data_IF_835465179681
#
_entry.id   IF_835465179681
#
_cell.length_a   1.000
_cell.length_b   1.000
_cell.length_c   1.000
_cell.angle_alpha   90.00
_cell.angle_beta   90.00
_cell.angle_gamma   90.00
#
_symmetry.space_group_name_H-M   'P 1'
#
loop_
_entity.id
_entity.type
_entity.pdbx_description
1 polymer ?
#
# COMPACT_ATOMS: atom_id res chain seq x y z
N UNK A 1 -18.17 5.48 21.76
CA UNK A 1 -17.34 5.55 21.13
C UNK A 1 -17.45 7.49 20.90
N UNK A 2 -18.62 8.25 20.48
CA UNK A 2 -18.47 9.51 20.41
C UNK A 2 -17.90 10.45 21.74
N UNK A 3 -18.14 10.03 22.92
CA UNK A 3 -17.87 10.55 23.79
C UNK A 3 -15.94 11.02 24.09
N UNK A 4 -15.92 9.47 23.90
CA UNK A 4 -14.15 8.75 23.71
C UNK A 4 -13.17 9.80 22.15
N UNK A 5 -14.25 9.86 21.40
CA UNK A 5 -13.88 10.82 20.42
C UNK A 5 -13.70 12.40 20.48
N UNK A 6 -14.65 13.08 21.38
CA UNK A 6 -14.64 14.15 22.06
C UNK A 6 -13.75 14.21 22.84
N UNK A 7 -13.24 13.44 23.50
CA UNK A 7 -12.00 13.50 25.02
C UNK A 7 -11.07 13.55 24.23
N UNK A 8 -10.79 12.80 23.57
CA UNK A 8 -9.27 12.84 22.09
C UNK A 8 -9.40 14.28 21.29
N UNK A 9 -10.11 15.36 21.29
CA UNK A 9 -10.02 16.25 20.76
C UNK A 9 -10.85 16.53 19.13
N UNK A 10 -11.80 15.23 19.28
CA UNK A 10 -12.47 15.47 18.12
C UNK A 10 -13.81 16.37 17.82
N UNK A 11 -13.68 17.24 17.45
CA UNK A 11 -15.32 17.85 17.45
C UNK A 11 -16.95 17.06 17.07
N UNK A 12 -17.55 17.68 18.14
CA UNK A 12 -19.05 17.40 17.42
C UNK A 12 -19.56 17.53 15.63
N UNK A 13 -19.13 18.87 15.17
CA UNK A 13 -19.02 19.16 13.75
C UNK A 13 -18.42 17.56 12.85
N UNK A 14 -17.57 17.32 13.34
CA UNK A 14 -16.53 16.36 12.78
C UNK A 14 -17.40 14.87 12.81
N UNK A 15 -17.65 14.63 14.03
CA UNK A 15 -18.72 13.56 14.57
C UNK A 15 -19.76 13.45 13.73
N UNK A 16 -20.48 14.73 13.03
CA UNK A 16 -21.34 14.62 12.00
C UNK A 16 -21.52 13.36 10.90
N UNK A 17 -20.80 13.28 10.35
CA UNK A 17 -19.93 12.37 9.58
C UNK A 17 -20.44 10.87 9.95
N UNK A 18 -20.45 10.17 10.99
CA UNK A 18 -20.92 9.35 11.24
C UNK A 18 -22.49 9.19 11.81
N UNK A 19 -23.22 10.48 11.48
CA UNK A 19 -25.15 10.49 12.31
C UNK A 19 -25.74 9.23 11.32
N UNK A 20 -25.48 8.85 10.31
CA UNK A 20 -26.19 7.88 9.14
C UNK A 20 -25.25 6.60 8.81
N UNK A 21 -24.35 6.42 10.28
CA UNK A 21 -23.19 5.46 9.87
C UNK A 21 -24.50 3.65 9.77
N UNK A 22 -24.52 2.72 9.47
CA UNK A 22 -24.95 1.68 9.70
C UNK A 22 -24.39 0.67 8.88
N UNK A 23 -24.64 -0.41 10.37
CA UNK A 23 -23.82 -1.71 9.90
C UNK A 23 -23.43 -2.27 8.53
N UNK A 24 -22.49 -2.35 7.75
CA UNK A 24 -22.93 -2.87 6.55
C UNK A 24 -22.55 -4.03 6.08
N UNK A 25 -23.24 -5.21 6.29
CA UNK A 25 -23.08 -6.79 6.03
C UNK A 25 -22.44 -6.96 4.50
N UNK A 26 -22.35 -6.32 3.76
CA UNK A 26 -21.49 -6.69 3.03
C UNK A 26 -19.76 -6.54 2.83
N UNK A 27 -20.02 -5.29 4.00
CA UNK A 27 -17.91 -5.30 4.42
C UNK A 27 -17.86 -5.97 5.46
N UNK A 28 -18.56 -6.41 5.86
CA UNK A 28 -18.91 -7.86 7.11
C UNK A 28 -18.41 -9.22 6.61
N UNK A 29 -19.22 -9.27 5.55
CA UNK A 29 -18.69 -10.61 4.17
C UNK A 29 -17.40 -10.75 4.23
N UNK A 30 -17.48 -9.39 3.23
CA UNK A 30 -15.81 -9.02 2.28
C UNK A 30 -14.89 -9.53 3.40
N UNK A 31 -14.84 -9.15 4.78
CA UNK A 31 -13.74 -9.18 6.07
C UNK A 31 -13.44 -10.51 5.95
N UNK A 32 -14.57 -11.44 6.03
CA UNK A 32 -14.86 -12.72 6.10
C UNK A 32 -14.02 -13.75 5.32
N UNK A 33 -14.09 -13.31 3.94
CA UNK A 33 -14.47 -14.04 2.35
C UNK A 33 -12.98 -13.29 2.04
N UNK A 34 -11.44 -12.64 2.34
CA UNK A 34 -10.47 -12.75 1.84
C UNK A 34 -10.31 -13.95 0.80
N UNK A 35 -10.03 -13.53 -0.89
CA UNK A 35 -9.75 -14.28 -1.68
C UNK A 35 -8.07 -14.62 -1.83
N UNK A 36 -7.10 -13.66 -1.57
CA UNK A 36 -6.48 -13.84 -1.72
C UNK A 36 -5.48 -14.36 -0.98
N UNK A 37 -5.76 -15.21 0.11
CA UNK A 37 -5.49 -16.45 0.90
C UNK A 37 -5.72 -18.01 0.52
N UNK A 38 -6.89 -17.66 -0.82
CA UNK A 38 -7.07 -19.03 -1.12
C UNK A 38 -6.69 -19.27 -2.76
N UNK A 39 -5.55 -18.30 -3.26
CA UNK A 39 -5.24 -18.46 -4.59
C UNK A 39 -3.42 -19.28 -4.46
N UNK A 40 -3.12 -19.82 -5.21
CA UNK A 40 -1.63 -20.08 -5.46
C UNK A 40 -0.97 -18.47 -5.84
N UNK A 41 0.35 -18.53 -6.06
CA UNK A 41 1.09 -17.24 -6.44
C UNK A 41 1.23 -17.23 -7.81
N UNK A 42 1.01 -18.08 -8.43
CA UNK A 42 1.17 -18.09 -10.14
C UNK A 42 -0.19 -17.55 -10.91
N UNK A 43 -1.31 -18.11 -9.97
CA UNK A 43 -2.83 -17.36 -10.16
C UNK A 43 -3.20 -16.08 -9.29
N UNK A 44 -2.52 -16.15 -9.02
CA UNK A 44 -2.49 -14.51 -8.42
C UNK A 44 -1.95 -13.44 -9.15
N UNK A 45 -0.44 -13.82 -9.78
CA UNK A 45 0.51 -12.98 -10.51
C UNK A 45 -0.31 -12.99 -12.25
N UNK A 46 -0.73 -14.33 -12.78
CA UNK A 46 -1.45 -14.22 -14.03
C UNK A 46 -2.75 -12.97 -13.63
N UNK A 47 -3.62 -12.56 -12.53
CA UNK A 47 -4.78 -11.94 -12.19
C UNK A 47 -4.16 -10.41 -12.56
N UNK A 48 -2.99 -10.07 -11.33
CA UNK A 48 -2.63 -8.74 -10.95
C UNK A 48 -1.71 -8.61 -12.19
N UNK A 49 -1.07 -8.75 -13.00
CA UNK A 49 0.54 -8.80 -13.81
C UNK A 49 -0.56 -9.13 -15.03
N UNK A 50 -1.23 -8.88 -15.90
CA UNK A 50 -2.00 -8.99 -17.00
C UNK A 50 -1.07 -7.50 -18.19
N UNK A 51 -0.60 -8.47 -19.25
CA UNK A 51 -0.16 -7.43 -20.55
C UNK A 51 -0.78 -5.90 -20.77
N UNK A 52 -2.15 -5.93 -20.69
CA UNK A 52 -2.58 -4.78 -19.93
C UNK A 52 -2.08 -3.67 -19.16
N UNK A 53 -2.08 -4.26 -18.12
CA UNK A 53 -1.60 -3.26 -17.04
C UNK A 53 -0.15 -2.99 -17.41
N UNK A 54 0.92 -3.95 -17.79
CA UNK A 54 2.41 -4.08 -18.37
C UNK A 54 2.59 -2.70 -19.26
N UNK A 55 1.34 -2.87 -20.47
CA UNK A 55 1.64 -2.09 -21.38
C UNK A 55 0.81 -0.52 -20.86
N UNK A 56 -0.23 -0.40 -19.63
CA UNK A 56 -0.35 0.54 -19.43
C UNK A 56 0.54 1.63 -18.50
N UNK A 57 1.52 0.67 -18.46
CA UNK A 57 2.36 1.38 -17.05
C UNK A 57 3.27 1.80 -17.64
N UNK A 58 3.61 1.40 -18.76
CA UNK A 58 5.01 1.89 -19.28
C UNK A 58 4.07 3.44 -20.44
N UNK A 59 3.10 3.29 -20.40
CA UNK A 59 2.83 4.58 -21.24
C UNK A 59 2.55 5.38 -19.99
N UNK A 60 1.91 5.17 -18.62
CA UNK A 60 1.79 6.14 -17.50
C UNK A 60 3.10 6.76 -17.51
N UNK A 61 3.96 5.59 -17.08
CA UNK A 61 5.52 6.09 -16.80
C UNK A 61 6.28 7.14 -17.48
N UNK A 62 6.04 7.18 -18.92
CA UNK A 62 6.21 8.06 -19.57
C UNK A 62 5.61 9.45 -19.82
N UNK A 63 4.48 9.25 -19.49
CA UNK A 63 3.38 10.35 -19.39
C UNK A 63 4.02 11.15 -18.08
N UNK A 64 4.27 10.73 -16.93
CA UNK A 64 4.33 11.05 -15.57
C UNK A 64 6.01 11.32 -15.06
N UNK A 65 6.50 10.96 -16.07
CA UNK A 65 8.00 11.10 -16.20
C UNK A 65 8.93 12.05 -15.41
N UNK A 66 8.55 13.54 -15.97
CA UNK A 66 8.87 14.54 -15.00
C UNK A 66 8.58 14.60 -13.55
N UNK A 67 7.23 14.62 -13.13
CA UNK A 67 6.98 14.29 -12.06
C UNK A 67 7.79 12.83 -11.25
N UNK A 68 7.85 12.05 -11.81
CA UNK A 68 8.45 10.75 -11.32
C UNK A 68 9.74 11.10 -10.58
N UNK A 69 10.40 12.11 -12.03
CA UNK A 69 11.92 12.20 -11.49
C UNK A 69 12.46 13.24 -10.59
N UNK A 70 11.07 14.22 -10.26
CA UNK A 70 11.37 15.16 -9.07
C UNK A 70 10.77 14.40 -7.99
N UNK A 71 9.93 13.57 -7.47
CA UNK A 71 9.72 12.98 -6.50
C UNK A 71 10.81 11.54 -6.20
N UNK A 72 11.40 10.90 -7.18
CA UNK A 72 12.29 10.01 -7.11
C UNK A 72 13.91 10.97 -6.79
N UNK A 73 13.77 12.03 -6.85
CA UNK A 73 15.61 12.76 -6.46
C UNK A 73 14.76 13.16 -5.16
N UNK A 74 13.61 13.73 -4.70
CA UNK A 74 13.12 14.16 -3.10
C UNK A 74 13.19 13.27 -2.50
N UNK A 75 12.92 11.59 -2.78
CA UNK A 75 12.22 10.83 -1.68
C UNK A 75 13.12 9.63 -1.61
N UNK A 76 14.29 9.21 -2.99
CA UNK A 76 14.85 8.56 -3.25
C UNK A 76 14.05 7.10 -3.96
N UNK A 77 13.38 7.44 -3.93
CA UNK A 77 12.46 5.82 -4.59
C UNK A 77 12.02 5.89 -6.04
N UNK A 78 12.40 5.04 -6.96
CA UNK A 78 12.42 4.85 -8.35
C UNK A 78 11.29 5.17 -8.67
N UNK A 79 11.25 5.79 -9.70
CA UNK A 79 9.35 6.26 -10.56
C UNK A 79 8.86 4.86 -11.00
N UNK A 80 9.91 3.79 -11.56
CA UNK A 80 9.02 2.26 -11.95
C UNK A 80 8.30 2.05 -10.93
N UNK A 81 8.88 1.91 -9.45
CA UNK A 81 8.07 1.26 -8.58
C UNK A 81 7.05 1.87 -8.59
N UNK A 82 6.85 3.24 -8.22
CA UNK A 82 5.85 3.98 -7.84
C UNK A 82 4.65 3.67 -9.07
N UNK A 83 5.34 3.50 -10.01
CA UNK A 83 3.78 4.03 -11.64
C UNK A 83 3.05 2.12 -11.19
N UNK A 84 4.17 0.83 -10.73
CA UNK A 84 3.81 -0.55 -10.11
C UNK A 84 3.07 -0.71 -9.03
N UNK A 85 3.04 0.07 -8.28
CA UNK A 85 2.37 -0.01 -6.65
C UNK A 85 1.10 0.71 -7.51
N UNK A 86 1.00 1.94 -8.16
CA UNK A 86 -0.21 2.72 -7.95
C UNK A 86 -0.70 1.58 -9.13
N UNK A 87 -0.05 0.65 -10.53
CA UNK A 87 -1.34 -0.17 -11.08
C UNK A 87 -1.45 -1.32 -10.09
N UNK A 88 -0.97 -1.57 -9.09
CA UNK A 88 -1.59 -2.72 -8.61
C UNK A 88 -2.30 -2.63 -7.28
N UNK A 89 -2.43 -1.22 -6.80
CA UNK A 89 -3.20 -0.08 -5.39
C UNK A 89 -4.42 -0.20 -5.84
N UNK A 90 -4.82 0.39 -7.07
CA UNK A 90 -5.48 1.68 -7.93
C UNK A 90 -5.91 0.97 -9.35
N UNK A 91 -5.47 0.27 -10.09
CA UNK A 91 -5.67 -0.12 -11.11
C UNK A 91 -5.32 1.72 -11.59
N UNK A 92 -4.27 2.62 -11.45
CA UNK A 92 -3.85 3.63 -12.17
C UNK A 92 -4.98 4.57 -11.48
N UNK A 93 -5.64 4.53 -10.52
CA UNK A 93 -6.77 5.16 -9.93
C UNK A 93 -8.27 4.87 -10.47
N UNK A 94 -8.30 3.70 -11.38
CA UNK A 94 -9.66 3.63 -11.90
C UNK A 94 -10.52 2.69 -10.69
N UNK A 95 -9.85 2.18 -9.67
CA UNK A 95 -10.45 0.76 -8.82
C UNK A 95 -10.22 1.74 -7.33
N UNK A 96 -10.51 2.56 -7.23
CA UNK A 96 -10.47 3.39 -5.29
C UNK A 96 -11.64 2.69 -4.29
N UNK A 97 -12.27 1.72 -4.95
CA UNK A 97 -13.33 1.42 -4.03
C UNK A 97 -14.29 2.75 -3.77
N UNK A 98 -15.17 2.51 -3.18
CA UNK A 98 -17.14 2.63 -3.33
C UNK A 98 -17.55 2.84 -2.32
N UNK A 99 -16.88 2.23 -1.51
CA UNK A 99 -17.28 2.60 0.04
C UNK A 99 -17.15 4.05 0.43
N UNK A 100 -18.22 3.87 1.55
CA UNK A 100 -18.26 4.98 2.21
C UNK A 100 -17.20 4.89 3.45
N UNK A 101 -16.06 5.45 3.68
CA UNK A 101 -15.17 5.56 4.45
C UNK A 101 -15.18 5.17 6.25
N UNK A 102 -16.01 6.18 6.56
CA UNK A 102 -16.66 6.15 7.84
C UNK A 102 -17.41 5.03 7.81
N UNK A 103 -18.77 4.44 7.47
CA UNK A 103 -19.51 3.78 7.70
C UNK A 103 -18.71 2.16 7.29
N UNK A 104 -17.67 2.10 6.92
CA UNK A 104 -17.13 0.69 6.56
C UNK A 104 -15.73 0.53 7.94
N UNK A 105 -15.82 1.71 8.20
CA UNK A 105 -14.78 1.69 9.36
C UNK A 105 -15.71 1.49 10.87
N UNK A 106 -16.64 1.83 10.85
CA UNK A 106 -17.74 2.22 11.81
C UNK A 106 -18.14 0.77 12.06
N UNK A 107 -18.62 -0.17 10.59
CA UNK A 107 -19.05 -1.63 10.71
C UNK A 107 -17.99 -2.08 11.23
N UNK A 108 -17.02 -2.16 10.57
CA UNK A 108 -15.56 -3.26 11.02
C UNK A 108 -15.06 -3.00 12.41
N UNK A 109 -15.86 -1.60 12.97
CA UNK A 109 -15.14 -1.53 14.37
C UNK A 109 -15.96 -2.12 15.34
N UNK A 110 -17.04 -2.46 14.87
CA UNK A 110 -18.33 -2.79 15.31
C UNK A 110 -18.39 -4.11 15.63
N UNK A 111 -18.48 -5.23 14.16
CA UNK A 111 -18.55 -6.98 14.50
C UNK A 111 -17.71 -7.36 15.16
N UNK A 112 -16.33 -6.72 16.04
CA UNK A 112 -15.68 -7.67 16.92
C UNK A 112 -14.25 -8.26 16.47
N UNK A 113 -14.07 -9.08 15.10
CA UNK A 113 -12.88 -10.02 14.72
C UNK A 113 -11.43 -8.73 14.79
N UNK A 114 -11.80 -7.76 14.33
CA UNK A 114 -10.65 -6.99 14.12
C UNK A 114 -11.25 -5.45 14.86
N UNK A 115 -11.71 -5.55 15.74
CA UNK A 115 -12.48 -4.02 16.24
C UNK A 115 -11.28 -3.41 16.87
N UNK A 116 -10.56 -3.56 17.73
CA UNK A 116 -9.32 -2.77 18.00
C UNK A 116 -8.44 -2.07 17.11
N UNK A 117 -8.20 -2.58 15.82
CA UNK A 117 -7.78 -2.21 14.88
C UNK A 117 -8.40 -1.68 14.30
N UNK A 118 -9.81 -1.74 13.58
CA UNK A 118 -10.65 -0.60 13.10
C UNK A 118 -11.35 0.56 13.51
N UNK A 119 -11.34 0.25 15.08
CA UNK A 119 -11.90 1.66 16.13
C UNK A 119 -10.82 2.16 16.15
N UNK A 120 -9.50 1.85 15.53
CA UNK A 120 -8.69 3.16 15.77
C UNK A 120 -7.95 3.86 14.59
N UNK A 121 -8.34 3.13 13.35
CA UNK A 121 -8.61 3.53 12.36
C UNK A 121 -9.34 4.39 11.86
N UNK A 122 -10.73 4.29 12.46
CA UNK A 122 -11.79 5.07 12.47
C UNK A 122 -11.56 6.50 13.09
N UNK A 123 -10.94 6.27 14.50
CA UNK A 123 -10.38 7.56 14.65
C UNK A 123 -9.38 8.31 14.37
N UNK A 124 -8.54 7.50 13.55
CA UNK A 124 -7.59 8.25 12.94
C UNK A 124 -8.50 8.73 11.41
N UNK A 125 -9.66 8.10 10.95
CA UNK A 125 -10.11 9.15 9.70
C UNK A 125 -11.02 10.18 10.16
N UNK A 126 -11.46 10.32 11.38
CA UNK A 126 -11.76 11.41 12.12
C UNK A 126 -10.83 12.55 12.22
N UNK A 127 -9.93 12.38 12.62
CA UNK A 127 -8.90 13.25 12.91
C UNK A 127 -8.34 13.61 11.42
N UNK A 128 -8.25 13.42 10.18
CA UNK A 128 -8.26 13.65 9.02
C UNK A 128 -9.09 14.64 8.78
N UNK A 129 -10.67 14.89 9.19
CA UNK A 129 -11.09 15.31 8.93
C UNK A 129 -11.03 16.96 10.06
N UNK A 130 -11.17 16.47 11.25
CA UNK A 130 -10.38 17.50 12.52
C UNK A 130 -9.55 18.56 12.00
N UNK A 131 -8.20 18.00 11.76
CA UNK A 131 -6.93 18.59 11.10
C UNK A 131 -7.85 19.36 9.51
N UNK A 132 -8.71 19.31 8.97
CA UNK A 132 -8.64 19.89 8.33
C UNK A 132 -7.87 19.17 6.58
N UNK A 133 -7.15 18.55 6.44
CA UNK A 133 -5.98 17.91 5.99
C UNK A 133 -6.85 16.82 4.43
N UNK A 134 -8.13 17.41 4.26
CA UNK A 134 -8.68 17.07 2.89
C UNK A 134 -9.80 17.85 2.62
N UNK A 135 -10.09 17.96 1.20
CA UNK A 135 -11.23 19.11 0.50
C UNK A 135 -12.73 18.49 1.20
N UNK A 136 -13.07 17.74 0.85
CA UNK A 136 -14.09 16.41 0.71
C UNK A 136 -14.27 15.89 2.33
N UNK A 137 -15.26 15.30 3.20
CA UNK A 137 -15.72 15.06 4.16
C UNK A 137 -16.30 13.50 3.70
N UNK A 138 -17.20 13.59 2.60
CA UNK A 138 -17.51 12.31 1.94
C UNK A 138 -16.23 11.45 1.40
N UNK A 139 -15.36 10.97 2.10
CA UNK A 139 -14.32 9.68 1.83
C UNK A 139 -14.84 8.69 1.16
N UNK A 140 -14.38 8.48 -0.36
CA UNK A 140 -14.83 7.20 -0.35
C UNK A 140 -12.88 5.92 -0.35
N UNK A 141 -13.46 4.53 0.10
CA UNK A 141 -12.67 3.74 0.42
C UNK A 141 -13.10 1.96 0.18
N UNK A 142 -12.09 1.49 0.28
CA UNK A 142 -11.91 -0.19 0.04
C UNK A 142 -12.85 -0.60 1.03
N UNK A 143 -13.39 -1.58 0.91
CA UNK A 143 -14.05 -2.37 1.53
C UNK A 143 -13.71 -2.66 2.86
N UNK A 144 -12.34 -2.18 2.92
CA UNK A 144 -11.83 -2.23 4.55
C UNK A 144 -11.18 -0.89 4.81
N UNK A 145 -11.38 0.42 4.31
CA UNK A 145 -10.74 1.59 4.49
C UNK A 145 -9.81 1.98 4.08
N UNK A 146 -8.99 1.09 3.12
CA UNK A 146 -8.14 1.59 2.19
C UNK A 146 -8.57 3.15 1.53
N UNK A 147 -7.77 4.03 1.34
CA UNK A 147 -8.09 5.24 0.59
C UNK A 147 -7.41 5.86 -0.48
N UNK A 148 -7.85 6.23 -1.39
CA UNK A 148 -7.56 7.30 -2.63
C UNK A 148 -6.59 5.92 -3.42
N UNK A 149 -5.91 6.48 -4.34
CA UNK A 149 -5.33 5.96 -5.37
C UNK A 149 -3.56 5.08 -4.72
N UNK A 150 -3.48 5.08 -3.54
CA UNK A 150 -2.52 4.93 -2.98
C UNK A 150 -3.41 3.71 -2.00
N UNK A 151 -4.03 3.85 -1.86
CA UNK A 151 -4.61 2.78 -1.05
C UNK A 151 -4.02 2.42 0.93
N UNK A 152 -4.29 3.87 1.01
CA UNK A 152 -3.88 4.09 2.54
C UNK A 152 -4.59 3.51 3.34
N UNK A 153 -4.73 3.00 4.35
CA UNK A 153 -5.17 3.03 5.65
C UNK A 153 -5.47 4.81 6.57
N UNK A 154 -6.39 5.22 7.36
CA UNK A 154 -6.33 6.33 7.96
C UNK A 154 -4.55 6.43 8.64
N UNK A 155 -4.46 5.65 9.38
CA UNK A 155 -3.40 5.89 10.27
C UNK A 155 -2.22 6.28 8.90
N UNK A 156 -1.86 5.03 8.17
CA UNK A 156 -0.94 5.79 6.77
C UNK A 156 -1.25 6.76 6.58
N UNK A 157 -2.21 7.35 5.99
CA UNK A 157 -2.71 9.04 5.42
C UNK A 157 -1.42 9.98 6.40
N UNK A 158 -2.04 9.62 7.85
CA UNK A 158 -1.42 10.87 8.50
C UNK A 158 -0.29 11.05 8.87
N UNK A 159 0.37 9.72 8.89
CA UNK A 159 1.39 9.52 9.19
C UNK A 159 2.60 9.65 8.05
N UNK A 160 2.30 9.50 6.55
CA UNK A 160 2.72 9.42 5.38
C UNK A 160 2.06 10.13 4.46
N UNK A 161 1.03 10.77 4.49
CA UNK A 161 0.51 11.63 3.17
C UNK A 161 1.51 12.74 3.07
N UNK A 162 1.23 13.59 2.18
CA UNK A 162 2.05 14.77 1.44
C UNK A 162 1.36 15.50 0.79
N UNK A 163 1.41 16.85 0.89
CA UNK A 163 0.97 17.75 0.16
C UNK A 163 1.91 18.47 -0.66
N UNK A 164 2.34 17.62 -1.85
CA UNK A 164 3.51 17.78 -2.43
C UNK A 164 2.96 19.00 -3.57
N UNK A 165 1.83 19.33 -3.66
CA UNK A 165 1.56 20.50 -4.42
C UNK A 165 1.59 21.84 -3.96
N UNK A 166 1.50 22.04 -2.36
CA UNK A 166 1.76 22.54 -1.49
C UNK A 166 0.31 23.76 -1.60
N UNK A 167 -1.20 23.47 -1.59
CA UNK A 167 -1.87 23.84 -1.82
C UNK A 167 -2.64 23.62 -0.39
N UNK A 168 -2.15 23.10 0.22
CA UNK A 168 -2.99 23.00 2.18
C UNK A 168 -3.26 21.64 2.31
N UNK A 169 -3.83 20.68 1.44
CA UNK A 169 -4.29 19.72 1.11
C UNK A 169 -4.07 18.47 0.85
N UNK A 170 -3.98 16.81 1.33
CA UNK A 170 -3.29 15.85 0.53
C UNK A 170 -4.17 15.04 0.00
N UNK A 171 -4.76 15.38 -1.43
CA UNK A 171 -5.37 14.79 -2.49
C UNK A 171 -4.78 13.06 -2.56
N UNK A 172 -4.47 12.49 -2.17
CA UNK A 172 -4.33 10.90 -2.87
C UNK A 172 -5.55 10.28 -3.87
N UNK A 173 -7.02 11.25 -3.81
CA UNK A 173 -7.85 10.49 -4.78
C UNK A 173 -7.60 10.72 -6.27
N UNK A 174 -7.23 12.35 -5.99
CA UNK A 174 -6.93 12.97 -7.75
C UNK A 174 -5.56 13.51 -8.14
N UNK A 175 -5.17 14.39 -7.34
CA UNK A 175 -3.60 15.44 -7.44
C UNK A 175 -2.88 14.01 -7.50
N UNK A 176 -1.72 13.97 -8.71
CA UNK A 176 -0.95 12.53 -8.71
C UNK A 176 0.60 13.49 -8.50
N UNK A 177 0.93 14.75 -7.92
CA UNK A 177 1.81 15.08 -7.47
C UNK A 177 1.59 14.56 -5.57
N UNK A 178 0.48 14.06 -5.03
CA UNK A 178 0.47 14.22 -3.73
C UNK A 178 0.58 12.24 -3.68
N UNK A 179 -0.48 12.02 -4.72
CA UNK A 179 -0.28 10.73 -4.32
C UNK A 179 0.62 10.07 -5.03
N UNK A 180 1.89 10.42 -5.76
CA UNK A 180 3.48 9.87 -5.32
C UNK A 180 4.18 10.14 -4.03
N UNK A 181 3.95 11.48 -4.06
CA UNK A 181 5.09 11.76 -3.15
C UNK A 181 4.59 11.23 -1.81
N UNK A 182 3.08 11.20 -1.48
CA UNK A 182 2.60 10.11 -0.07
C UNK A 182 3.50 8.61 -0.34
N UNK A 183 3.41 8.04 -1.66
CA UNK A 183 3.99 6.73 -1.68
C UNK A 183 5.43 6.75 -1.67
N UNK A 184 5.74 7.33 -2.19
CA UNK A 184 7.59 7.75 -1.99
C UNK A 184 7.70 7.85 -0.27
N UNK A 185 7.22 8.88 -0.03
CA UNK A 185 7.31 8.83 1.44
C UNK A 185 6.78 8.15 2.57
N UNK A 186 5.81 6.97 2.41
CA UNK A 186 5.53 6.42 2.65
C UNK A 186 7.06 5.25 2.88
N UNK A 187 7.50 4.67 1.41
CA UNK A 187 8.49 3.55 1.39
C UNK A 187 9.78 4.40 1.80
N UNK A 188 9.86 5.48 1.91
CA UNK A 188 11.56 6.26 2.19
C UNK A 188 10.87 6.04 3.64
N UNK A 189 10.46 6.27 4.11
CA UNK A 189 9.89 6.01 5.85
C UNK A 189 10.12 4.78 6.60
N UNK A 190 9.64 3.85 6.00
CA UNK A 190 9.97 2.34 6.05
C UNK A 190 11.03 1.59 5.58
N UNK A 191 12.24 2.32 5.12
CA UNK A 191 13.77 1.71 5.14
C UNK A 191 13.73 1.39 3.89
N UNK A 192 13.21 1.96 2.34
CA UNK A 192 13.14 1.94 1.25
C UNK A 192 15.17 2.93 0.98
N UNK A 193 15.84 1.61 0.43
CA UNK A 193 16.71 2.22 0.49
C UNK A 193 17.42 2.66 -1.27
N UNK A 194 17.93 3.17 -1.73
CA UNK A 194 17.94 3.39 -3.52
C UNK A 194 19.24 2.69 -3.91
N UNK A 195 20.06 2.37 -3.03
CA UNK A 195 21.24 1.62 -3.19
C UNK A 195 20.92 0.11 -3.55
N UNK A 196 20.04 -0.36 -3.14
CA UNK A 196 19.01 -1.49 -3.46
C UNK A 196 17.97 -1.77 -4.18
N UNK A 197 17.62 -3.09 -4.82
CA UNK A 197 16.20 -3.16 -5.92
C UNK A 197 15.36 -3.67 -4.74
N UNK A 198 14.36 -3.71 -5.18
CA UNK A 198 13.23 -4.44 -4.17
C UNK A 198 13.23 -5.66 -3.84
N UNK A 199 13.93 -6.47 -4.85
CA UNK A 199 14.11 -7.66 -5.33
C UNK A 199 14.79 -8.37 -6.46
N UNK A 200 15.21 -9.62 -6.70
CA UNK A 200 15.07 -10.56 -7.78
C UNK A 200 14.55 -11.71 -7.86
N UNK A 201 13.96 -12.42 -8.83
CA UNK A 201 14.01 -13.92 -9.00
C UNK A 201 15.43 -14.47 -8.92
N UNK A 202 15.00 -15.52 -8.49
CA UNK A 202 16.86 -16.84 -8.25
C UNK A 202 16.27 -18.54 -8.67
N UNK A 203 16.83 -18.57 -9.24
CA UNK A 203 16.87 -20.18 -9.28
C UNK A 203 18.27 -20.69 -8.61
N UNK A 204 18.27 -22.26 -7.95
CA UNK A 204 19.08 -23.41 -7.32
C UNK A 204 18.67 -24.16 -7.85
N UNK A 205 19.71 -24.82 -8.63
CA UNK A 205 19.86 -26.20 -9.27
C UNK A 205 20.17 -27.60 -7.97
N UNK A 206 20.92 -27.17 -7.03
CA UNK A 206 21.42 -27.60 -6.21
C UNK A 206 20.70 -27.29 -4.85
N UNK A 207 19.89 -26.33 -4.90
CA UNK A 207 19.51 -26.07 -3.55
C UNK A 207 18.32 -26.55 -3.31
N UNK A 208 19.17 -27.42 -2.16
CA UNK A 208 17.98 -28.55 -1.79
C UNK A 208 16.97 -27.79 -0.31
N UNK A 209 16.00 -28.22 0.09
CA UNK A 209 15.25 -27.85 0.98
C UNK A 209 14.87 -26.47 0.93
N UNK A 210 14.52 -25.23 -0.31
CA UNK A 210 14.18 -24.10 -0.22
C UNK A 210 13.43 -23.56 1.24
N UNK A 211 12.12 -24.20 1.34
CA UNK A 211 11.13 -23.86 2.97
C UNK A 211 12.15 -23.82 4.04
N UNK A 212 13.07 -24.34 3.86
CA UNK A 212 14.22 -24.10 5.31
C UNK A 212 14.54 -22.59 6.06
N UNK A 213 15.08 -22.32 4.43
CA UNK A 213 15.44 -20.83 3.86
C UNK A 213 15.14 -19.99 3.76
N UNK A 214 13.18 -19.99 4.22
CA UNK A 214 12.07 -19.67 3.76
C UNK A 214 12.32 -18.30 4.92
N UNK A 215 12.12 -17.20 4.46
CA UNK A 215 12.37 -15.50 5.31
C UNK A 215 13.71 -15.75 6.31
N UNK A 216 14.80 -16.26 5.81
CA UNK A 216 16.12 -16.28 6.60
C UNK A 216 16.84 -15.13 5.75
N UNK A 217 18.19 -14.63 6.36
CA UNK A 217 18.68 -13.41 5.55
C UNK A 217 20.44 -13.65 5.78
N UNK A 218 20.57 -13.52 4.06
CA UNK A 218 22.09 -14.17 4.69
C UNK A 218 23.01 -13.20 3.26
N UNK A 219 23.93 -12.64 3.31
CA UNK A 219 24.79 -12.31 2.29
C UNK A 219 24.35 -12.62 0.99
N UNK A 220 24.42 -12.30 -0.05
CA UNK A 220 24.74 -12.51 -1.65
C UNK A 220 25.74 -13.41 -1.75
N UNK A 221 26.74 -13.43 -0.89
CA UNK A 221 27.79 -14.54 -1.34
C UNK A 221 26.97 -15.48 -0.45
N UNK A 222 26.79 -15.46 0.43
CA UNK A 222 26.47 -17.54 1.03
C UNK A 222 25.34 -17.62 0.06
N UNK A 223 24.04 -17.04 -0.15
CA UNK A 223 23.34 -17.50 -1.15
C UNK A 223 23.46 -18.25 -1.97
N UNK A 224 25.02 -17.50 -2.99
CA UNK A 224 25.39 -18.32 -4.39
C UNK A 224 26.46 -19.41 -4.09
N UNK A 225 27.08 -19.68 -2.68
CA UNK A 225 27.46 -20.79 -1.84
C UNK A 225 26.54 -21.73 -1.44
N UNK A 226 25.66 -21.75 -1.19
CA UNK A 226 24.53 -22.76 -1.36
C UNK A 226 23.98 -23.10 -2.57
N UNK A 227 24.37 -22.32 -4.01
CA UNK A 227 23.47 -23.11 -4.89
C UNK A 227 22.82 -21.99 -5.67
N UNK A 228 22.75 -20.54 -4.80
CA UNK A 228 21.26 -19.87 -5.79
C UNK A 228 22.37 -18.74 -6.79
N UNK A 229 21.23 -18.61 -7.99
CA UNK A 229 21.97 -17.45 -9.39
C UNK A 229 20.34 -17.30 -9.57
N UNK A 230 20.76 -16.37 -10.00
CA UNK A 230 19.76 -15.39 -11.33
C UNK A 230 18.84 -16.40 -12.54
N UNK A 231 17.89 -15.92 -12.28
CA UNK A 231 16.99 -17.07 -13.26
C UNK A 231 17.53 -17.59 -15.13
N UNK A 232 18.39 -16.06 -15.32
CA UNK A 232 19.33 -16.16 -16.36
C UNK A 232 20.66 -17.14 -16.54
N UNK A 233 20.76 -17.57 -15.42
CA UNK A 233 22.03 -18.12 -15.29
C UNK A 233 23.08 -18.24 -14.64
N UNK A 234 23.01 -16.18 -14.53
CA UNK A 234 24.37 -15.86 -14.06
C UNK A 234 24.21 -16.23 -12.35
N UNK A 235 25.44 -16.14 -12.01
CA UNK A 235 25.69 -15.70 -10.51
C UNK A 235 25.25 -14.57 -9.85
N UNK A 236 24.95 -14.93 -8.36
CA UNK A 236 24.49 -13.46 -7.98
C UNK A 236 25.62 -12.75 -7.60
N UNK A 237 25.05 -11.26 -7.94
CA UNK A 237 26.11 -9.93 -7.67
C UNK A 237 26.92 -9.91 -6.64
N UNK A 238 28.77 -10.07 -6.97
CA UNK A 238 29.40 -9.85 -5.56
C UNK A 238 29.50 -8.49 -5.36
N UNK A 239 28.35 -8.28 -4.01
CA UNK A 239 28.18 -7.18 -3.78
C UNK A 239 27.84 -7.55 -2.02
N UNK A 240 28.77 -6.95 -1.60
CA UNK A 240 28.36 -6.84 0.12
C UNK A 240 27.36 -6.54 0.79
N UNK A 241 26.09 -6.59 0.67
CA UNK A 241 24.45 -7.15 0.68
C UNK A 241 23.73 -8.16 1.43
N UNK A 242 23.14 -7.98 2.11
CA UNK A 242 22.26 -8.74 2.91
C UNK A 242 20.75 -9.09 1.50
N UNK A 243 20.37 -10.36 1.91
CA UNK A 243 18.76 -10.60 1.04
C UNK A 243 18.03 -11.55 2.10
N UNK A 244 17.16 -11.06 2.11
CA UNK A 244 15.65 -12.25 2.34
C UNK A 244 15.60 -13.14 1.10
N UNK A 245 15.53 -14.34 1.44
CA UNK A 245 15.10 -15.19 0.93
C UNK A 245 13.69 -15.69 0.81
N UNK A 246 12.73 -15.32 -0.11
CA UNK A 246 10.90 -15.91 -0.14
C UNK A 246 11.08 -17.07 -0.78
N UNK A 247 10.53 -17.95 -0.34
CA UNK A 247 10.20 -18.89 -1.39
C UNK A 247 8.69 -18.58 -1.26
N UNK A 248 7.89 -18.91 -2.74
CA UNK A 248 6.98 -18.77 -3.12
C UNK A 248 6.37 -19.78 -3.98
N UNK A 249 4.96 -20.54 -3.41
CA UNK A 249 4.64 -21.67 -3.74
C UNK A 249 3.71 -21.02 -5.02
#
# INVERSE_FOLDING_TARGET
FKAEAISKGISEKTLEVLNNAKPSEKTIKLDRNQPEFKLTFQKYKSKVVSDYRLNKAKIEYKKNKPLLDKIEKKYGVNGRLLISLWAIESNFGNNMGKFNLFHTLASLAHDGRRSKFFRKELFNALMIIEKNMVNNTNLKSGWAGAMGQCQFMPSSFLKYGVDENKDGKIDIWSDKEDIFASMANYLSKNGWNERYIWGRAVSGKNFNEPIKYNKKVKYLSEWSELGLYQTNGKMLPKVNIKAKLLVID
#
